data_IF_725185705263
#
_entry.id   IF_725185705263
#
_cell.length_a   1.000
_cell.length_b   1.000
_cell.length_c   1.000
_cell.angle_alpha   90.00
_cell.angle_beta   90.00
_cell.angle_gamma   90.00
#
_symmetry.space_group_name_H-M   'P 1'
#
loop_
_entity.id
_entity.type
_entity.pdbx_description
1 polymer ?
#
# COMPACT_ATOMS: atom_id res chain seq x y z
N UNK A 1 -15.25 -2.03 3.14
CA UNK A 1 -14.31 -1.54 2.38
C UNK A 1 -13.55 -3.15 1.59
N UNK A 2 -12.99 -4.25 2.08
CA UNK A 2 -12.72 -4.93 1.31
C UNK A 2 -13.67 -5.67 0.69
N UNK A 3 -15.13 -5.88 1.11
CA UNK A 3 -15.99 -6.18 -0.24
C UNK A 3 -16.48 -5.30 -1.35
N UNK A 4 -16.37 -3.71 -1.23
CA UNK A 4 -16.50 -3.39 -2.12
C UNK A 4 -15.33 -3.41 -3.11
N UNK A 5 -13.98 -3.47 -2.80
CA UNK A 5 -13.22 -3.60 -3.55
C UNK A 5 -13.35 -4.71 -4.47
N UNK A 6 -13.73 -6.04 -4.07
CA UNK A 6 -14.06 -7.49 -4.19
C UNK A 6 -15.61 -7.09 -5.68
N UNK A 7 -16.38 -5.97 -4.96
CA UNK A 7 -17.48 -6.03 -6.05
C UNK A 7 -17.13 -5.04 -7.33
N UNK A 8 -16.32 -4.29 -7.22
CA UNK A 8 -15.46 -3.78 -8.41
C UNK A 8 -14.35 -4.43 -8.78
N UNK A 9 -13.95 -5.67 -8.37
CA UNK A 9 -12.63 -6.13 -8.63
C UNK A 9 -12.23 -6.67 -10.74
N UNK A 10 -11.44 -6.42 -10.99
CA UNK A 10 -11.03 -6.45 -12.33
C UNK A 10 -9.97 -7.14 -12.70
N UNK A 11 -10.16 -8.50 -13.75
CA UNK A 11 -9.35 -9.48 -13.62
C UNK A 11 -8.32 -8.25 -14.07
N UNK A 12 -8.20 -8.07 -15.03
CA UNK A 12 -7.46 -6.91 -16.58
C UNK A 12 -5.91 -6.67 -15.32
N UNK A 13 -6.91 -5.82 -14.36
CA UNK A 13 -5.87 -4.92 -13.48
C UNK A 13 -5.03 -5.88 -12.40
N UNK A 14 -6.07 -7.19 -11.82
CA UNK A 14 -5.48 -8.26 -10.94
C UNK A 14 -4.03 -8.87 -11.54
N UNK A 15 -3.69 -9.19 -12.74
CA UNK A 15 -3.08 -9.76 -13.59
C UNK A 15 -1.48 -8.69 -14.22
N UNK A 16 -2.22 -7.45 -14.13
CA UNK A 16 -0.96 -6.51 -14.38
C UNK A 16 -0.35 -6.38 -12.97
N UNK A 17 -1.36 -6.32 -11.79
CA UNK A 17 -0.04 -5.90 -11.01
C UNK A 17 0.43 -7.55 -10.13
N UNK A 18 -0.04 -8.41 -10.45
CA UNK A 18 0.76 -9.57 -10.52
C UNK A 18 1.72 -9.92 -11.20
N UNK A 19 1.71 -9.09 -12.53
CA UNK A 19 2.96 -9.27 -13.57
C UNK A 19 4.03 -8.30 -13.35
N UNK A 20 3.88 -6.90 -12.42
CA UNK A 20 4.79 -6.11 -12.10
C UNK A 20 5.39 -6.77 -10.29
N UNK A 21 4.59 -6.97 -9.84
CA UNK A 21 4.73 -7.65 -8.28
C UNK A 21 6.05 -8.13 -8.28
N UNK A 22 7.04 -9.30 -8.91
CA UNK A 22 8.23 -9.43 -8.84
C UNK A 22 9.08 -8.66 -9.39
N UNK A 23 8.90 -7.70 -9.74
CA UNK A 23 9.77 -6.33 -9.91
C UNK A 23 10.12 -5.67 -8.28
N UNK A 24 9.49 -6.00 -7.35
CA UNK A 24 9.99 -5.62 -5.91
C UNK A 24 10.76 -6.07 -5.63
N UNK A 25 11.66 -7.15 -6.04
CA UNK A 25 12.38 -7.83 -5.84
C UNK A 25 13.81 -6.99 -6.05
N UNK A 26 13.87 -6.01 -6.97
CA UNK A 26 14.63 -4.98 -7.31
C UNK A 26 14.84 -4.26 -6.87
N UNK A 27 13.82 -3.66 -6.13
CA UNK A 27 13.78 -2.20 -4.92
C UNK A 27 14.30 -2.68 -3.47
N UNK A 28 15.19 -3.86 -3.32
CA UNK A 28 15.91 -4.46 -2.29
C UNK A 28 17.26 -3.55 -2.04
N UNK A 29 17.81 -3.33 -3.30
CA UNK A 29 18.94 -3.37 -3.28
C UNK A 29 19.37 -1.43 -3.38
N UNK A 30 17.98 -0.79 -3.22
CA UNK A 30 18.03 0.95 -3.26
C UNK A 30 17.63 0.75 -1.90
N UNK A 31 18.50 1.44 -1.03
CA UNK A 31 18.21 1.92 0.46
C UNK A 31 17.18 2.75 1.01
N UNK A 32 16.41 3.78 -0.23
CA UNK A 32 15.50 4.86 -0.15
C UNK A 32 14.15 3.29 0.15
N UNK A 33 13.84 2.58 -0.75
CA UNK A 33 13.30 1.71 -1.26
C UNK A 33 12.88 0.36 -0.26
N UNK A 34 14.30 0.42 0.10
CA UNK A 34 14.42 -1.08 0.33
C UNK A 34 13.77 -1.56 1.84
N UNK A 35 13.48 -0.59 2.67
CA UNK A 35 11.97 -0.58 3.76
C UNK A 35 10.83 -0.69 3.01
N UNK A 36 9.76 -0.62 1.96
CA UNK A 36 9.23 -0.71 1.97
C UNK A 36 8.72 -1.52 0.90
N UNK A 37 10.19 -2.35 -0.20
CA UNK A 37 10.03 -3.53 -1.05
C UNK A 37 10.43 -4.59 0.14
N UNK A 38 11.18 -4.43 1.37
CA UNK A 38 11.02 -5.89 2.12
C UNK A 38 9.59 -6.56 3.08
N UNK A 39 8.66 -4.94 2.97
CA UNK A 39 7.91 -5.36 3.86
C UNK A 39 6.95 -5.77 2.78
N UNK A 40 7.19 -5.17 1.36
CA UNK A 40 5.82 -6.32 0.51
C UNK A 40 6.38 -7.33 -0.30
N UNK A 41 7.58 -7.77 -0.13
CA UNK A 41 8.12 -9.16 -1.03
C UNK A 41 7.62 -10.43 -1.01
N UNK A 42 7.24 -10.65 0.22
CA UNK A 42 6.47 -11.96 0.95
C UNK A 42 4.78 -11.62 0.68
N UNK A 43 4.14 -10.49 0.00
CA UNK A 43 2.91 -10.66 -0.42
C UNK A 43 2.67 -10.94 -1.65
N UNK A 44 1.07 -11.35 -2.09
CA UNK A 44 0.75 -10.97 -2.92
C UNK A 44 -0.49 -10.81 -3.55
N UNK A 45 -0.81 -9.76 -4.55
CA UNK A 45 -1.97 -8.81 -5.20
C UNK A 45 -2.88 -10.44 -5.32
N UNK A 46 -3.97 -10.31 -4.26
CA UNK A 46 -5.47 -11.13 -4.47
C UNK A 46 -6.43 -11.27 -5.18
N UNK A 47 -6.77 -9.51 -5.14
CA UNK A 47 -7.35 -8.95 -5.80
C UNK A 47 -7.64 -7.20 -6.07
N UNK A 48 -7.53 -7.17 -7.50
CA UNK A 48 -7.69 -5.68 -7.93
C UNK A 48 -8.38 -4.84 -8.48
N UNK A 49 -9.34 -3.51 -7.87
CA UNK A 49 -10.19 -2.63 -9.02
C UNK A 49 -9.61 -1.24 -9.05
N UNK A 50 -9.95 -0.44 -9.91
CA UNK A 50 -9.90 1.09 -10.03
C UNK A 50 -9.42 1.53 -8.77
N UNK A 51 -8.15 2.23 -8.42
CA UNK A 51 -7.95 2.83 -7.13
C UNK A 51 -7.79 2.01 -5.92
N UNK A 52 -7.79 0.22 -5.93
CA UNK A 52 -8.30 -0.10 -4.71
C UNK A 52 -7.31 -1.55 -5.13
N UNK A 53 -6.72 -2.05 -4.35
CA UNK A 53 -5.76 -3.66 -4.16
C UNK A 53 -5.93 -4.55 -2.86
N UNK A 54 -6.02 -5.53 -2.74
CA UNK A 54 -5.95 -6.35 -1.80
C UNK A 54 -5.02 -7.11 -1.41
N UNK A 55 -3.89 -7.02 -1.12
CA UNK A 55 -3.08 -7.86 -0.83
C UNK A 55 -2.83 -9.12 0.60
N UNK A 56 -2.51 -10.48 0.20
CA UNK A 56 -2.78 -11.35 0.75
C UNK A 56 -0.77 -11.79 1.49
N UNK A 57 -0.72 -12.27 3.12
CA UNK A 57 0.51 -11.94 3.28
C UNK A 57 0.53 -13.00 3.94
N UNK A 58 1.68 -14.37 3.91
CA UNK A 58 1.85 -15.58 5.17
C UNK A 58 1.54 -14.97 6.69
N UNK A 59 1.90 -14.25 7.36
CA UNK A 59 2.12 -14.07 8.46
C UNK A 59 1.00 -12.31 8.63
N UNK A 60 0.64 -12.29 10.18
CA UNK A 60 -0.04 -11.33 10.60
C UNK A 60 0.71 -10.24 10.74
N UNK A 61 1.67 -10.50 11.41
CA UNK A 61 2.65 -9.40 12.00
C UNK A 61 2.92 -8.02 10.28
N UNK A 62 3.15 -9.15 9.75
CA UNK A 62 2.91 -8.83 8.23
C UNK A 62 2.20 -7.83 7.45
N UNK A 63 0.93 -8.25 7.61
CA UNK A 63 -0.04 -7.29 7.03
C UNK A 63 -0.51 -6.68 8.19
N UNK A 64 -0.06 -6.83 9.45
CA UNK A 64 -0.22 -5.40 10.41
C UNK A 64 0.58 -4.45 10.33
N UNK A 65 1.73 -4.72 10.04
CA UNK A 65 2.82 -3.59 9.49
C UNK A 65 2.52 -3.01 8.42
N UNK A 66 2.12 -3.07 7.43
CA UNK A 66 1.32 -2.79 5.75
C UNK A 66 0.30 -1.44 6.33
N UNK A 67 -1.02 -2.41 6.73
CA UNK A 67 -1.82 -1.36 7.22
C UNK A 67 -1.74 -0.57 8.29
N UNK A 68 -0.48 -0.58 9.29
CA UNK A 68 -0.28 0.68 9.77
C UNK A 68 -0.04 1.73 9.48
N UNK A 69 -0.68 2.52 9.83
CA UNK A 69 -0.66 4.16 9.20
C UNK A 69 0.80 4.50 9.14
N UNK A 70 1.39 4.74 9.90
CA UNK A 70 3.13 5.34 9.60
C UNK A 70 3.92 4.48 8.68
N UNK A 71 3.51 3.37 8.28
CA UNK A 71 4.21 2.37 6.92
C UNK A 71 3.30 2.77 5.65
N UNK A 72 1.79 3.28 6.11
CA UNK A 72 0.68 3.22 4.75
C UNK A 72 1.04 4.23 4.01
N UNK A 73 1.39 5.22 4.03
CA UNK A 73 1.50 6.25 2.80
C UNK A 73 3.02 5.95 2.22
N UNK A 74 4.12 5.59 2.91
CA UNK A 74 5.15 5.62 2.38
C UNK A 74 5.27 4.25 1.01
N UNK A 75 4.43 3.10 1.89
CA UNK A 75 3.97 2.29 1.43
C UNK A 75 2.81 2.43 -0.22
N UNK A 76 1.94 3.65 -0.13
CA UNK A 76 0.82 3.80 -1.05
C UNK A 76 1.87 4.43 -2.41
N UNK A 77 2.87 5.04 -2.08
CA UNK A 77 3.65 6.07 -2.88
C UNK A 77 4.62 5.24 -3.46
N UNK A 78 4.95 4.31 -2.66
CA UNK A 78 5.92 3.06 -3.27
C UNK A 78 5.00 2.22 -4.43
N UNK A 79 3.94 1.96 -4.09
CA UNK A 79 3.36 0.76 -4.91
C UNK A 79 2.54 1.72 -6.05
N UNK A 80 2.26 2.69 -5.49
CA UNK A 80 2.17 4.34 -6.81
C UNK A 80 3.06 3.87 -8.18
N UNK A 81 3.95 4.09 -7.41
CA UNK A 81 5.56 4.19 -8.71
C UNK A 81 5.71 3.00 -9.40
N UNK A 82 5.37 1.83 -8.11
CA UNK A 82 5.45 0.37 -9.48
C UNK A 82 4.46 0.17 -10.20
N UNK A 83 3.47 0.67 -10.04
CA UNK A 83 2.45 -0.01 -10.71
C UNK A 83 1.97 1.07 -11.74
N UNK A 84 2.43 2.49 -11.40
CA UNK A 84 2.55 3.88 -12.36
C UNK A 84 0.54 4.11 -12.24
N UNK A 85 0.21 3.84 -11.04
CA UNK A 85 -1.14 4.21 -10.82
C UNK A 85 -1.30 4.10 -9.29
N UNK A 86 -2.02 5.35 -8.78
CA UNK A 86 -2.75 5.51 -7.75
C UNK A 86 -3.60 4.18 -7.03
N UNK A 87 -3.14 3.17 -6.30
CA UNK A 87 -4.32 2.59 -5.03
C UNK A 87 -4.26 2.65 -3.56
N UNK A 88 -5.20 2.25 -3.10
CA UNK A 88 -5.70 2.41 -1.57
C UNK A 88 -5.89 1.26 -1.60
N UNK A 89 -5.01 0.28 -0.68
CA UNK A 89 -4.75 -0.93 -0.22
C UNK A 89 -4.90 -1.31 1.02
N UNK A 90 -5.09 -2.83 1.03
CA UNK A 90 -5.57 -3.44 2.21
C UNK A 90 -4.47 -5.23 2.38
N UNK A 91 -3.63 -5.08 3.03
CA UNK A 91 -3.60 -6.22 3.33
C UNK A 91 -4.27 -7.33 4.99
N UNK A 92 -4.29 -8.87 4.45
CA UNK A 92 -4.65 -10.02 5.18
C UNK A 92 -4.20 -10.50 4.87
N UNK A 93 -3.95 -11.84 5.74
CA UNK A 93 -3.46 -13.04 5.69
C UNK A 93 -4.33 -14.13 5.10
N UNK A 94 -3.31 -15.19 4.27
CA UNK A 94 -4.13 -16.02 3.55
C UNK A 94 -5.38 -16.51 3.77
N UNK A 95 -5.10 -17.03 5.01
CA UNK A 95 -6.38 -17.41 6.07
C UNK A 95 -7.44 -16.58 6.02
N UNK A 96 -7.51 -14.84 6.58
CA UNK A 96 -8.56 -13.97 6.41
C UNK A 96 -9.15 -13.94 4.87
N UNK A 97 -7.94 -13.69 4.12
CA UNK A 97 -8.29 -13.62 2.57
C UNK A 97 -9.50 -15.12 2.17
N UNK A 98 -9.06 -16.30 2.29
CA UNK A 98 -10.25 -17.25 2.04
C UNK A 98 -11.26 -17.30 2.46
N UNK A 99 -11.35 -16.80 3.74
CA UNK A 99 -12.53 -16.53 4.46
C UNK A 99 -13.09 -15.29 3.93
N UNK A 100 -12.91 -14.39 3.94
CA UNK A 100 -13.68 -13.41 3.11
C UNK A 100 -14.00 -13.18 1.55
N UNK A 101 -13.57 -14.32 0.92
CA UNK A 101 -13.67 -14.23 -0.38
C UNK A 101 -15.06 -15.51 -0.17
N UNK A 102 -14.62 -16.28 0.56
CA UNK A 102 -15.90 -17.44 0.66
C UNK A 102 -17.40 -16.71 1.07
N UNK A 103 -17.32 -15.78 1.97
CA UNK A 103 -18.11 -15.18 2.18
C UNK A 103 -18.72 -13.99 1.42
N UNK A 104 -17.89 -13.34 0.42
CA UNK A 104 -18.39 -12.87 -0.69
C UNK A 104 -19.16 -13.64 -1.88
N UNK A 105 -18.62 -14.99 -1.80
CA UNK A 105 -19.26 -16.19 -3.15
C UNK A 105 -20.81 -16.07 -2.23
N UNK A 106 -21.03 -16.38 -1.11
CA UNK A 106 -21.90 -16.66 -0.90
C UNK A 106 -23.71 -15.33 -0.78
N UNK A 107 -22.72 -13.93 -0.42
CA UNK A 107 -23.30 -12.88 -0.74
C UNK A 107 -23.66 -12.54 -2.04
N UNK A 108 -22.92 -13.30 -2.71
CA UNK A 108 -23.04 -13.38 -5.01
C UNK A 108 -24.34 -14.29 -5.19
N UNK A 109 -24.46 -15.33 -4.19
CA UNK A 109 -25.00 -16.07 -4.37
C UNK A 109 -26.66 -15.80 -3.80
N UNK A 110 -26.32 -15.29 -3.07
CA UNK A 110 -27.91 -14.46 -2.40
C UNK A 110 -28.41 -13.65 -3.00
N UNK A 111 -27.44 -12.56 -3.69
CA UNK A 111 -27.99 -11.18 -4.37
C UNK A 111 -28.26 -10.06 -3.51
N UNK A 112 -27.11 -10.54 -2.10
CA UNK A 112 -27.23 -9.44 -1.12
C UNK A 112 -25.67 -8.35 -1.80
N UNK A 113 -25.34 -8.56 -2.50
CA UNK A 113 -23.96 -7.68 -2.39
C UNK A 113 -23.83 -6.68 -2.51
N UNK A 114 -23.41 -5.44 -1.79
CA UNK A 114 -23.57 -4.16 -1.70
C UNK A 114 -22.90 -3.14 -2.90
N UNK A 115 -23.97 -2.08 -3.20
CA UNK A 115 -23.67 -1.45 -4.51
C UNK A 115 -22.19 -0.71 -4.04
N UNK A 116 -21.31 -0.77 -5.66
CA UNK A 116 -20.57 0.22 -5.48
C UNK A 116 -20.24 1.65 -5.19
N UNK A 117 -19.06 1.89 -4.65
CA UNK A 117 -18.96 2.74 -3.70
C UNK A 117 -17.53 3.31 -3.85
N UNK A 118 -17.45 4.86 -3.86
CA UNK A 118 -16.04 5.24 -3.14
C UNK A 118 -15.27 3.64 -2.34
N UNK A 119 -13.53 4.11 -3.00
CA UNK A 119 -13.00 2.98 -1.73
C UNK A 119 -12.41 4.01 -0.66
N UNK A 120 -13.14 3.71 0.08
CA UNK A 120 -12.92 4.33 1.70
C UNK A 120 -12.37 3.13 2.46
N UNK A 121 -11.08 3.40 3.21
CA UNK A 121 -10.66 2.55 4.14
C UNK A 121 -10.89 2.98 5.95
N UNK A 122 -11.11 2.41 6.11
CA UNK A 122 -11.78 2.88 7.79
C UNK A 122 -10.22 2.48 8.81
N UNK A 123 -9.55 1.59 8.30
CA UNK A 123 -8.03 1.69 8.89
C UNK A 123 -7.18 2.89 8.86
N UNK A 124 -7.53 4.01 7.97
CA UNK A 124 -6.28 5.09 7.77
C UNK A 124 -7.31 6.38 7.85
N UNK A 125 -8.69 6.18 7.36
CA UNK A 125 -9.64 7.16 7.72
C UNK A 125 -9.32 8.96 8.71
N UNK A 126 -9.32 8.17 9.90
CA UNK A 126 -8.54 9.46 10.94
C UNK A 126 -7.40 10.57 10.16
N UNK A 127 -6.78 9.47 9.68
CA UNK A 127 -4.90 10.11 9.84
C UNK A 127 -4.81 11.00 8.24
N UNK A 128 -4.42 11.98 8.69
CA UNK A 128 -3.67 13.07 7.59
C UNK A 128 -2.78 12.37 6.78
N UNK A 129 -2.75 12.26 5.89
CA UNK A 129 -1.46 11.94 4.94
C UNK A 129 -0.86 13.18 5.59
N UNK A 130 0.40 12.74 6.38
CA UNK A 130 1.76 13.24 7.02
C UNK A 130 2.69 14.05 5.58
N UNK A 131 1.80 15.39 5.79
CA UNK A 131 2.59 16.22 4.79
C UNK A 131 4.34 15.56 4.74
N UNK A 132 4.84 15.99 3.48
CA UNK A 132 6.43 15.29 3.54
C UNK A 132 6.97 16.65 4.22
N UNK A 133 7.21 16.14 5.81
CA UNK A 133 8.20 16.78 6.63
C UNK A 133 9.51 16.34 5.68
N UNK A 134 10.12 17.12 5.06
CA UNK A 134 11.14 17.19 4.15
C UNK A 134 12.44 16.89 5.40
N UNK A 135 12.45 15.29 5.75
CA UNK A 135 13.40 15.32 6.81
C UNK A 135 14.62 15.62 6.79
N UNK A 136 15.27 16.64 6.69
CA UNK A 136 16.85 17.34 6.20
C UNK A 136 17.47 15.89 6.55
N UNK A 137 18.35 15.75 5.26
CA UNK A 137 19.44 14.59 5.12
C UNK A 137 20.40 14.69 6.46
N UNK A 138 20.82 13.70 6.84
CA UNK A 138 21.66 13.85 8.01
C UNK A 138 23.03 14.48 7.84
N UNK A 139 23.25 14.97 6.29
CA UNK A 139 23.89 16.23 5.86
C UNK A 139 23.80 17.47 6.09
N UNK A 140 21.90 17.32 5.94
CA UNK A 140 21.39 18.66 5.45
C UNK A 140 21.30 18.91 7.38
N UNK A 141 20.60 17.83 8.56
CA UNK A 141 21.10 18.07 9.90
C UNK A 141 22.44 18.83 10.55
N UNK A 142 23.63 18.15 9.95
CA UNK A 142 24.82 18.21 10.37
C UNK A 142 25.09 19.93 9.98
N UNK A 143 24.66 20.03 8.76
CA UNK A 143 24.97 21.24 8.36
C UNK A 143 23.96 22.34 9.00
N UNK A 144 22.94 22.25 9.27
CA UNK A 144 22.44 23.28 10.38
C UNK A 144 22.76 23.19 12.07
N UNK A 145 23.41 22.38 12.16
CA UNK A 145 24.20 22.44 13.13
C UNK A 145 25.47 22.73 13.35
N UNK A 146 25.92 22.50 12.58
CA UNK A 146 27.47 23.69 12.65
C UNK A 146 27.11 24.97 12.21
N UNK A 147 26.33 25.42 11.64
CA UNK A 147 26.10 26.92 10.22
C UNK A 147 24.51 27.31 10.97
N UNK A 148 23.50 26.92 11.36
CA UNK A 148 22.41 27.40 11.56
C UNK A 148 21.88 27.99 10.64
N UNK A 149 21.37 29.76 10.83
CA UNK A 149 20.71 30.02 9.76
C UNK A 149 20.98 30.19 8.58
N UNK A 150 22.36 30.58 8.56
CA UNK A 150 23.36 30.45 7.10
C UNK A 150 22.88 29.77 6.29
N UNK A 151 22.20 28.31 5.95
CA UNK A 151 22.29 27.17 5.38
C UNK A 151 21.18 27.42 4.27
N UNK A 152 21.28 27.61 3.42
CA UNK A 152 20.15 27.67 2.31
C UNK A 152 20.62 26.00 1.67
N UNK A 153 19.45 25.09 1.53
CA UNK A 153 19.11 24.28 0.95
C UNK A 153 18.73 24.42 -0.59
N UNK A 154 19.06 24.37 -1.78
CA UNK A 154 18.44 24.98 -2.80
C UNK A 154 18.23 23.09 -3.76
N UNK A 155 16.99 23.26 -3.75
CA UNK A 155 16.68 21.89 -4.56
C UNK A 155 17.01 22.27 -6.40
N UNK A 156 17.97 21.28 -7.01
CA UNK A 156 18.27 21.00 -8.22
C UNK A 156 17.06 20.83 -9.18
#
# INVERSE_FOLDING_TARGET
DILNILVQAKRTILNQAQEKWPMIRRYLANTNTAKWASLLIDSSPVAACPGGLILSFEHQALANNVNYYENYFGLKRFISELMGETFDFIALTKTDWLTTRKHYMELRKAGQLPEPGPIHLTHIENIEEPEEKETLTDGQKYAYELFGDIVQVVEE
#
